data_IF_683018605884
#
_entry.id   IF_683018605884
#
_cell.length_a   1.000
_cell.length_b   1.000
_cell.length_c   1.000
_cell.angle_alpha   90.00
_cell.angle_beta   90.00
_cell.angle_gamma   90.00
#
_symmetry.space_group_name_H-M   'P 1'
#
loop_
_entity.id
_entity.type
_entity.pdbx_description
1 polymer ?
#
# COMPACT_ATOMS: atom_id res chain seq x y z
N UNK A 1 18.87 -0.79 -9.29
CA UNK A 1 18.84 -1.33 -7.72
C UNK A 1 18.06 -0.51 -7.28
N UNK A 2 17.04 -1.04 -6.22
CA UNK A 2 16.19 -1.31 -5.72
C UNK A 2 15.90 -0.67 -4.18
N UNK A 3 14.92 0.07 -3.95
CA UNK A 3 15.18 0.94 -2.31
C UNK A 3 13.63 0.13 -1.88
N UNK A 4 13.48 -0.44 -0.84
CA UNK A 4 12.45 -0.72 -0.71
C UNK A 4 12.09 0.54 1.09
N UNK A 5 11.94 1.71 0.32
CA UNK A 5 11.45 2.65 1.52
C UNK A 5 10.10 3.21 1.00
N UNK A 6 9.97 3.89 1.73
CA UNK A 6 8.19 4.35 2.12
C UNK A 6 7.80 4.89 0.51
N UNK A 7 6.01 4.98 0.37
CA UNK A 7 5.86 5.73 -1.08
C UNK A 7 6.48 7.17 -0.92
N UNK A 8 6.61 8.01 0.09
CA UNK A 8 7.34 9.52 -0.28
C UNK A 8 8.22 9.79 0.03
N UNK A 9 9.81 8.87 0.35
CA UNK A 9 11.04 8.48 0.58
C UNK A 9 11.08 8.16 -1.16
N UNK A 10 9.90 7.42 -1.68
CA UNK A 10 10.68 6.95 -2.65
C UNK A 10 10.42 8.11 -3.90
N UNK A 11 9.13 8.89 -3.23
CA UNK A 11 9.07 10.29 -4.47
C UNK A 11 10.31 11.28 -4.34
N UNK A 12 10.60 11.34 -3.06
CA UNK A 12 11.63 12.28 -3.07
C UNK A 12 12.98 11.77 -3.45
N UNK A 13 13.11 10.40 -3.52
CA UNK A 13 14.48 10.26 -4.36
C UNK A 13 14.27 9.97 -5.55
N UNK A 14 12.82 10.07 -6.47
CA UNK A 14 12.73 10.26 -7.58
C UNK A 14 12.94 11.62 -8.04
N UNK A 15 12.54 12.32 -7.41
CA UNK A 15 12.68 13.94 -7.46
C UNK A 15 14.15 14.54 -7.47
N UNK A 16 14.84 14.01 -6.63
CA UNK A 16 16.53 13.88 -6.36
C UNK A 16 16.99 13.27 -7.58
N UNK A 17 16.57 12.41 -8.63
CA UNK A 17 16.96 11.87 -9.72
C UNK A 17 18.33 10.82 -9.08
N UNK A 18 17.69 10.20 -8.10
CA UNK A 18 18.30 9.03 -7.65
C UNK A 18 17.75 7.69 -7.92
N UNK A 19 16.28 7.63 -8.70
CA UNK A 19 15.50 6.80 -9.26
C UNK A 19 14.63 6.75 -10.62
N UNK A 20 14.68 6.45 -11.29
CA UNK A 20 13.96 6.45 -12.88
C UNK A 20 12.28 6.28 -12.22
N UNK A 21 11.93 5.29 -11.50
CA UNK A 21 10.42 4.89 -11.07
C UNK A 21 10.76 5.42 -9.54
N UNK A 22 9.23 5.43 -9.10
CA UNK A 22 8.86 5.21 -8.05
C UNK A 22 7.62 4.41 -7.83
N UNK A 23 7.66 3.22 -6.95
CA UNK A 23 5.70 2.58 -6.76
C UNK A 23 5.16 3.29 -5.36
N UNK A 24 3.90 3.95 -5.75
CA UNK A 24 2.90 5.08 -4.86
C UNK A 24 1.89 4.55 -4.23
N UNK A 25 1.81 4.81 -3.15
CA UNK A 25 -0.05 4.64 -2.81
C UNK A 25 -0.12 5.76 -1.75
N UNK A 26 0.10 6.65 -2.33
CA UNK A 26 -0.11 8.19 -0.84
C UNK A 26 -1.52 8.71 -0.56
N UNK A 27 -2.24 8.39 -0.08
CA UNK A 27 -3.84 8.79 0.41
C UNK A 27 -3.97 10.56 0.70
N UNK A 28 -4.60 10.99 -0.31
CA UNK A 28 -5.07 12.36 0.42
C UNK A 28 -6.29 12.60 0.84
N UNK A 29 -6.31 12.62 2.15
CA UNK A 29 -7.82 12.73 3.15
C UNK A 29 -8.51 13.76 2.85
N UNK A 30 -7.71 14.74 2.29
CA UNK A 30 -8.97 15.92 1.60
C UNK A 30 -9.87 15.79 0.53
N UNK A 31 -9.25 15.37 -0.09
CA UNK A 31 -9.80 14.36 -1.43
C UNK A 31 -10.33 13.25 -1.96
N UNK A 32 -10.14 12.40 -0.93
CA UNK A 32 -10.37 11.19 -0.61
C UNK A 32 -9.87 10.19 -1.73
N UNK A 33 -8.31 10.95 -2.32
CA UNK A 33 -7.47 10.54 -3.64
C UNK A 33 -6.47 9.92 -3.65
N UNK A 34 -5.88 9.31 -4.49
CA UNK A 34 -4.45 8.71 -4.32
C UNK A 34 -3.58 9.33 -5.54
N UNK A 35 -2.46 9.48 -4.12
CA UNK A 35 -0.94 9.77 -5.60
C UNK A 35 -1.14 11.30 -5.95
N UNK A 36 -2.33 11.80 -7.34
CA UNK A 36 -2.08 12.86 -7.73
C UNK A 36 -1.55 13.44 -7.07
N UNK A 37 -2.27 14.54 -6.26
CA UNK A 37 -1.96 15.57 -5.35
C UNK A 37 -0.44 16.06 -4.73
N UNK A 38 0.31 14.57 -4.38
CA UNK A 38 1.26 14.41 -3.59
C UNK A 38 2.39 14.53 -5.04
N UNK A 39 2.24 13.50 -6.34
CA UNK A 39 2.65 13.51 -7.95
C UNK A 39 3.13 14.93 -8.15
N UNK A 40 1.66 15.69 -8.14
CA UNK A 40 1.73 16.86 -8.93
C UNK A 40 2.50 17.74 -8.15
N UNK A 41 2.70 17.90 -6.17
CA UNK A 41 3.33 19.18 -5.72
C UNK A 41 4.49 19.03 -5.86
N UNK A 42 5.35 17.36 -6.08
CA UNK A 42 6.52 17.15 -6.06
C UNK A 42 7.89 17.23 -6.87
N UNK A 43 6.22 16.54 -8.02
CA UNK A 43 7.34 16.22 -10.09
C UNK A 43 6.60 16.76 -10.92
N UNK A 44 5.93 18.44 -10.76
CA UNK A 44 5.23 19.16 -11.78
C UNK A 44 6.35 19.50 -12.71
N UNK A 45 7.81 19.69 -12.03
CA UNK A 45 8.93 19.89 -13.01
C UNK A 45 9.82 18.58 -13.25
N UNK A 46 9.38 18.10 -13.46
CA UNK A 46 10.21 16.61 -13.53
C UNK A 46 9.66 16.04 -15.42
N UNK A 47 10.33 15.38 -15.95
CA UNK A 47 9.50 14.86 -16.92
C UNK A 47 9.23 13.31 -17.13
N UNK A 48 7.91 13.31 -15.88
CA UNK A 48 7.52 12.41 -15.50
C UNK A 48 6.06 11.86 -15.54
N UNK A 49 5.58 10.55 -15.61
CA UNK A 49 4.70 10.14 -16.37
C UNK A 49 4.13 9.15 -14.51
N UNK A 50 3.19 9.25 -14.62
CA UNK A 50 2.03 8.57 -13.05
C UNK A 50 1.22 7.49 -14.18
N UNK A 51 1.26 6.02 -13.75
CA UNK A 51 0.88 5.09 -14.74
C UNK A 51 0.40 4.19 -13.51
N UNK A 52 -1.23 4.26 -13.70
CA UNK A 52 -1.84 3.10 -13.04
C UNK A 52 -1.24 1.75 -12.86
N UNK A 53 -1.11 1.71 -11.42
CA UNK A 53 -0.62 -0.43 -11.36
C UNK A 53 -1.04 -1.39 -11.14
N UNK A 54 -1.48 -1.48 -9.74
CA UNK A 54 -2.76 -1.93 -9.72
C UNK A 54 -3.96 -1.24 -8.42
N UNK A 55 -5.49 -1.81 -7.84
CA UNK A 55 -5.92 -1.64 -6.85
C UNK A 55 -6.34 -2.54 -5.93
N UNK A 56 -5.47 -2.44 -4.67
CA UNK A 56 -5.34 -3.49 -3.69
C UNK A 56 -5.90 -3.28 -2.48
N UNK A 57 -6.81 -4.29 -1.96
CA UNK A 57 -7.73 -4.48 -1.17
C UNK A 57 -6.53 -4.52 0.25
N UNK A 58 -6.92 -3.17 1.06
CA UNK A 58 -6.24 -3.32 2.37
C UNK A 58 -7.33 -3.32 3.59
N UNK A 59 -7.05 -3.89 4.56
CA UNK A 59 -8.11 -4.21 5.33
C UNK A 59 -7.04 -4.80 7.22
N UNK A 60 -8.15 -4.87 7.99
CA UNK A 60 -7.54 -5.64 9.00
C UNK A 60 -7.15 -7.25 8.73
N UNK A 61 -6.01 -7.54 9.43
CA UNK A 61 -5.39 -8.79 9.28
C UNK A 61 -5.28 -9.61 10.30
N UNK A 62 -6.39 -10.71 10.64
CA UNK A 62 -6.29 -11.33 12.27
C UNK A 62 -5.85 -12.78 11.89
N UNK A 63 -5.91 -13.31 13.28
CA UNK A 63 -5.90 -14.61 13.42
C UNK A 63 -7.16 -15.46 13.21
N UNK A 64 -6.99 -16.52 12.05
CA UNK A 64 -8.74 -17.28 11.55
C UNK A 64 -9.57 -17.89 13.12
N UNK A 65 -8.78 -17.84 13.99
CA UNK A 65 -9.73 -18.64 15.19
C UNK A 65 -10.24 -17.98 16.38
N UNK A 66 -9.75 -16.50 16.10
CA UNK A 66 -9.87 -15.12 16.70
C UNK A 66 -11.62 -14.50 16.09
N UNK A 67 -12.59 -13.99 17.14
CA UNK A 67 -13.38 -13.21 17.14
C UNK A 67 -13.02 -12.05 15.73
N UNK A 68 -13.87 -12.54 14.97
CA UNK A 68 -13.69 -10.95 13.72
C UNK A 68 -13.91 -9.62 13.76
N UNK A 69 -13.39 -8.65 14.14
CA UNK A 69 -13.84 -7.21 13.71
C UNK A 69 -14.92 -7.18 13.07
N UNK A 70 -15.73 -6.45 13.10
CA UNK A 70 -16.96 -6.02 12.06
C UNK A 70 -16.25 -5.08 11.18
N UNK A 71 -15.88 -4.09 11.76
CA UNK A 71 -14.38 -2.61 10.97
C UNK A 71 -13.97 -2.18 11.93
N UNK A 72 -13.19 -1.24 11.46
CA UNK A 72 -11.97 -0.56 12.29
C UNK A 72 -12.54 -0.28 13.71
N UNK A 73 -13.70 0.23 14.29
CA UNK A 73 -14.07 0.59 15.12
C UNK A 73 -14.16 -0.69 16.37
N UNK A 74 -14.39 -1.72 15.99
CA UNK A 74 -14.24 -3.12 16.72
C UNK A 74 -13.02 -3.04 17.00
N UNK A 75 -11.88 -2.43 16.99
CA UNK A 75 -10.34 -2.57 17.11
C UNK A 75 -10.14 -1.99 18.73
N UNK A 76 -11.35 -1.23 19.62
CA UNK A 76 -10.92 -0.86 20.66
C UNK A 76 -10.48 -2.13 21.56
N UNK A 77 -9.81 -1.64 22.47
CA UNK A 77 -9.33 -2.66 23.46
C UNK A 77 -8.63 -4.10 22.84
N UNK A 78 -8.21 -4.00 21.70
CA UNK A 78 -7.60 -5.18 21.24
C UNK A 78 -6.07 -4.85 21.06
N UNK A 79 -5.02 -5.76 21.17
CA UNK A 79 -3.75 -5.27 20.65
C UNK A 79 -3.37 -5.65 19.12
N UNK A 80 -2.93 -4.25 18.55
CA UNK A 80 -2.86 -4.12 17.33
C UNK A 80 -0.99 -3.71 17.07
N UNK A 81 -1.04 -4.30 16.18
CA UNK A 81 0.70 -4.05 15.53
C UNK A 81 0.43 -2.71 14.81
N UNK A 82 0.93 -1.35 15.52
CA UNK A 82 1.26 -0.61 14.51
C UNK A 82 2.56 -0.28 13.57
N UNK A 83 2.33 0.48 12.48
CA UNK A 83 3.42 0.74 11.57
C UNK A 83 4.04 2.05 12.08
N UNK A 84 5.33 2.09 11.20
CA UNK A 84 6.19 3.47 11.38
C UNK A 84 5.19 4.17 11.40
N UNK A 85 5.25 5.42 12.68
CA UNK A 85 4.85 6.92 12.37
C UNK A 85 4.98 7.47 11.27
N UNK A 86 4.40 7.55 10.34
CA UNK A 86 4.11 8.79 9.13
C UNK A 86 4.48 7.54 7.96
N UNK A 87 4.59 6.70 8.36
CA UNK A 87 4.71 5.58 6.99
C UNK A 87 3.27 5.94 5.95
N UNK A 88 3.28 5.45 4.69
CA UNK A 88 1.71 6.12 4.33
C UNK A 88 0.71 4.58 4.88
N UNK A 89 0.57 3.63 5.45
CA UNK A 89 -0.12 2.48 6.10
C UNK A 89 -0.30 3.15 7.54
N UNK A 90 0.28 3.78 8.36
CA UNK A 90 -0.14 4.07 9.47
C UNK A 90 -0.97 5.64 9.13
N UNK A 91 -0.51 6.30 8.09
CA UNK A 91 -1.56 7.50 7.86
C UNK A 91 -2.68 7.13 6.99
N UNK A 92 -2.77 6.29 6.56
CA UNK A 92 -4.06 6.05 5.59
C UNK A 92 -5.15 5.31 7.11
N UNK A 93 -4.29 4.15 8.04
CA UNK A 93 -4.65 3.71 9.15
C UNK A 93 -5.43 5.07 10.28
N UNK A 94 -4.68 5.45 10.52
CA UNK A 94 -5.44 6.88 11.51
C UNK A 94 -6.36 7.47 10.83
N UNK A 95 -6.60 8.22 9.74
CA UNK A 95 -7.24 8.65 8.95
C UNK A 95 -8.48 7.62 9.24
N UNK A 96 -8.43 6.60 8.49
CA UNK A 96 -10.19 5.85 8.44
C UNK A 96 -9.94 5.18 9.82
N UNK A 97 -9.64 4.88 11.06
CA UNK A 97 -9.93 4.91 12.36
C UNK A 97 -10.90 5.89 12.81
N UNK A 98 -10.33 7.06 12.99
CA UNK A 98 -11.11 8.35 12.91
C UNK A 98 -12.05 8.52 12.03
N UNK A 99 -12.60 8.08 11.07
CA UNK A 99 -13.41 8.01 10.00
C UNK A 99 -14.63 6.82 10.86
N UNK A 100 -14.44 5.92 11.33
CA UNK A 100 -14.54 5.13 11.79
C UNK A 100 -15.45 5.54 13.59
N UNK A 101 -15.02 6.40 13.79
CA UNK A 101 -14.48 7.19 15.13
C UNK A 101 -14.23 6.26 16.44
N UNK A 102 -13.23 5.48 15.90
CA UNK A 102 -12.24 4.60 16.92
C UNK A 102 -11.13 5.23 17.22
N UNK A 103 -11.02 5.88 18.56
CA UNK A 103 -9.89 6.51 19.80
C UNK A 103 -9.11 5.97 19.30
N UNK A 104 -7.84 6.09 18.67
CA UNK A 104 -6.46 5.22 18.86
C UNK A 104 -6.27 5.22 20.14
N UNK A 105 -6.46 5.95 21.25
CA UNK A 105 -6.20 5.95 22.62
C UNK A 105 -6.78 4.55 23.32
N UNK A 106 -7.70 3.71 22.61
CA UNK A 106 -8.20 2.86 23.22
C UNK A 106 -7.46 1.57 22.66
N UNK A 107 -7.23 1.59 21.90
CA UNK A 107 -5.70 0.76 21.31
C UNK A 107 -4.88 0.14 22.52
N UNK A 108 -4.55 -1.17 22.54
CA UNK A 108 -3.24 -1.74 23.46
C UNK A 108 -2.43 -1.87 22.21
N UNK A 109 -1.28 -1.21 21.89
CA UNK A 109 -0.21 -0.97 20.71
C UNK A 109 1.03 -2.12 21.12
N UNK A 110 0.60 -2.98 20.24
CA UNK A 110 2.17 -3.54 20.46
C UNK A 110 3.63 -3.24 19.66
N UNK A 111 4.47 -3.74 19.37
CA UNK A 111 5.57 -3.42 19.07
C UNK A 111 5.69 -2.60 17.59
N UNK A 112 6.02 -1.72 17.26
CA UNK A 112 6.08 -1.30 15.76
C UNK A 112 6.84 -1.92 14.95
N UNK A 113 6.04 -2.06 13.94
CA UNK A 113 6.61 -3.02 12.73
C UNK A 113 7.07 -2.61 11.33
N UNK A 114 8.14 -2.23 10.93
CA UNK A 114 8.93 -1.79 9.85
C UNK A 114 8.82 -2.10 8.07
N UNK A 115 7.98 -3.18 8.11
CA UNK A 115 7.62 -3.83 6.72
C UNK A 115 6.28 -4.48 6.93
N UNK A 116 5.08 -4.71 6.26
CA UNK A 116 3.88 -5.44 6.13
C UNK A 116 4.08 -6.84 6.46
N UNK A 117 5.52 -7.47 6.51
CA UNK A 117 5.37 -9.18 6.78
C UNK A 117 5.93 -9.17 8.16
N UNK A 118 6.38 -8.31 8.53
CA UNK A 118 6.86 -8.30 10.22
C UNK A 118 5.48 -7.73 11.33
N UNK A 119 4.81 -6.90 10.23
CA UNK A 119 3.52 -6.62 11.18
C UNK A 119 2.59 -7.93 11.33
N UNK A 120 2.54 -8.82 10.01
CA UNK A 120 1.76 -9.96 9.96
C UNK A 120 2.29 -10.88 10.81
N UNK A 121 3.50 -11.17 10.60
CA UNK A 121 3.96 -12.24 11.43
C UNK A 121 3.84 -12.53 12.64
N UNK A 122 4.13 -11.17 13.32
CA UNK A 122 3.90 -10.89 14.78
C UNK A 122 2.17 -10.85 15.58
N UNK A 123 1.11 -10.93 14.27
CA UNK A 123 -0.39 -11.22 14.39
C UNK A 123 0.04 -12.82 14.06
N UNK A 124 0.35 -13.53 13.52
CA UNK A 124 0.70 -15.29 13.42
C UNK A 124 1.39 -15.63 14.35
N UNK A 125 1.87 -15.15 15.06
CA UNK A 125 2.24 -15.80 16.43
C UNK A 125 1.84 -15.51 17.81
N UNK A 126 0.54 -14.78 17.72
CA UNK A 126 -0.24 -13.98 18.40
C UNK A 126 -0.05 -13.03 19.51
N UNK A 127 1.33 -12.32 19.31
CA UNK A 127 1.92 -11.19 19.64
C UNK A 127 0.83 -10.31 19.57
N UNK A 128 -0.09 -9.64 18.55
CA UNK A 128 -1.01 -8.83 18.77
C UNK A 128 -2.68 -9.42 17.89
N UNK A 129 -3.83 -9.22 18.54
CA UNK A 129 -5.10 -9.66 17.45
C UNK A 129 -4.83 -8.93 16.02
N UNK A 130 -4.47 -7.89 15.48
CA UNK A 130 -4.98 -7.67 14.35
C UNK A 130 -3.49 -6.76 14.16
N UNK A 131 -3.29 -6.30 12.86
CA UNK A 131 -2.78 -5.06 11.76
C UNK A 131 -3.47 -4.41 10.56
N UNK A 132 -3.00 -3.66 10.64
CA UNK A 132 -3.74 -2.94 9.30
C UNK A 132 -2.57 -3.16 7.92
N UNK A 133 -2.63 -4.13 6.71
CA UNK A 133 -2.50 -4.87 6.09
C UNK A 133 -2.78 -4.92 4.55
N UNK A 134 -2.59 -5.66 3.53
CA UNK A 134 -3.11 -6.03 2.22
C UNK A 134 -3.42 -7.54 2.77
N UNK A 135 -4.53 -7.63 2.19
CA UNK A 135 -4.98 -9.12 1.61
C UNK A 135 -4.33 -9.82 0.90
N UNK A 136 -3.19 -9.53 -0.07
CA UNK A 136 -2.28 -10.47 0.04
C UNK A 136 -1.22 -11.20 0.40
N UNK A 137 -0.83 -10.44 1.75
CA UNK A 137 0.13 -10.60 2.73
C UNK A 137 -0.65 -11.38 3.61
N UNK A 138 -1.95 -10.99 4.01
CA UNK A 138 -2.76 -12.10 4.74
C UNK A 138 -2.74 -13.41 4.65
N UNK A 139 -3.35 -13.57 3.06
CA UNK A 139 -3.58 -14.63 2.63
C UNK A 139 -2.07 -15.76 2.33
N UNK A 140 -1.27 -15.16 1.94
CA UNK A 140 0.49 -15.71 1.70
C UNK A 140 0.76 -16.20 3.48
N UNK A 141 0.24 -15.77 4.55
CA UNK A 141 0.71 -16.03 5.72
C UNK A 141 -0.48 -17.06 6.80
N UNK A 142 -1.65 -17.43 6.02
CA UNK A 142 -2.85 -18.42 6.13
C UNK A 142 -3.72 -17.41 7.08
N UNK A 143 -3.69 -16.14 7.30
CA UNK A 143 -4.37 -15.47 8.08
C UNK A 143 -5.72 -15.33 7.61
N UNK A 144 -6.74 -14.54 8.05
CA UNK A 144 -7.76 -13.84 7.42
C UNK A 144 -7.59 -12.15 7.98
N UNK A 145 -8.78 -12.02 6.87
CA UNK A 145 -8.65 -10.63 6.43
C UNK A 145 -10.26 -10.22 6.58
N UNK A 146 -10.25 -8.57 6.77
CA UNK A 146 -11.41 -8.00 6.66
C UNK A 146 -11.09 -6.61 6.31
N UNK A 147 -11.91 -6.81 4.52
CA UNK A 147 -11.56 -5.85 4.06
C UNK A 147 -12.14 -3.96 4.82
N UNK A 148 -10.89 -3.72 4.29
CA UNK A 148 -11.72 -1.99 4.72
C UNK A 148 -11.61 -0.55 3.97
N UNK A 149 -11.03 -1.01 2.58
CA UNK A 149 -10.41 0.07 1.75
C UNK A 149 -9.76 -0.44 0.57
N UNK A 150 -9.99 -0.12 -0.29
CA UNK A 150 -9.89 -0.35 -1.93
C UNK A 150 -8.02 0.93 -2.15
N UNK A 151 -6.83 0.64 -2.23
CA UNK A 151 -5.68 1.48 -2.36
C UNK A 151 -5.37 1.51 -3.80
N UNK A 152 -5.13 2.35 -4.26
CA UNK A 152 -4.77 2.36 -5.75
C UNK A 152 -3.23 2.68 -5.50
N UNK A 153 -2.18 1.91 -5.95
CA UNK A 153 -0.99 1.67 -6.70
C UNK A 153 -0.80 2.51 -7.91
N UNK A 154 -0.06 3.27 -7.95
CA UNK A 154 0.84 3.93 -9.22
C UNK A 154 2.63 3.60 -9.03
N UNK A 155 2.80 3.91 -10.41
CA UNK A 155 3.76 3.98 -10.45
C UNK A 155 4.49 5.46 -11.49
N UNK A 156 5.34 5.84 -10.77
CA UNK A 156 5.89 7.28 -11.30
C UNK A 156 6.66 6.87 -12.06
N UNK A 157 7.17 7.61 -13.32
CA UNK A 157 8.49 6.60 -13.59
C UNK A 157 8.89 8.37 -14.88
N UNK A 158 10.29 8.10 -14.78
CA UNK A 158 11.10 9.03 -15.90
C UNK A 158 10.39 9.01 -16.85
N UNK A 159 9.88 9.90 -18.41
CA UNK A 159 9.43 9.63 -18.90
C UNK A 159 10.25 8.94 -20.09
N UNK A 160 11.65 9.59 -20.37
CA UNK A 160 12.95 9.23 -20.88
C UNK A 160 13.32 7.70 -20.73
N UNK A 161 13.44 7.44 -19.36
CA UNK A 161 13.56 5.47 -18.72
C UNK A 161 12.31 4.71 -19.23
N UNK A 162 11.53 5.69 -19.29
CA UNK A 162 10.32 4.74 -19.68
C UNK A 162 10.72 3.37 -21.11
N UNK A 163 11.39 4.23 -22.04
CA UNK A 163 11.57 3.72 -23.62
C UNK A 163 13.16 3.04 -23.11
N UNK A 164 13.75 2.65 -21.86
CA UNK A 164 15.04 1.92 -21.59
C UNK A 164 14.24 1.07 -21.70
N UNK A 165 15.37 -0.57 -21.86
CA UNK A 165 14.95 -2.14 -22.03
C UNK A 165 14.64 -2.84 -20.66
N UNK A 166 15.25 -1.95 -19.46
CA UNK A 166 14.79 -2.45 -18.01
C UNK A 166 13.12 -2.35 -18.03
N UNK A 167 12.54 -1.09 -17.95
CA UNK A 167 11.29 -0.67 -18.23
C UNK A 167 10.48 -1.31 -18.80
N UNK A 168 10.76 -1.41 -20.62
CA UNK A 168 10.38 -1.67 -21.32
C UNK A 168 9.84 -3.74 -20.72
N UNK A 169 10.87 -4.13 -20.01
CA UNK A 169 10.91 -5.80 -19.78
C UNK A 169 10.28 -5.45 -18.46
N UNK A 170 9.73 -4.47 -17.99
CA UNK A 170 8.55 -4.41 -16.63
C UNK A 170 7.33 -4.60 -16.96
N UNK A 171 7.18 -3.36 -18.57
CA UNK A 171 5.96 -3.22 -18.89
C UNK A 171 5.63 -4.50 -19.93
N UNK A 172 6.34 -5.11 -20.47
CA UNK A 172 6.05 -6.04 -21.26
C UNK A 172 5.72 -8.23 -20.13
N UNK A 173 5.99 -7.58 -19.31
CA UNK A 173 5.99 -8.65 -18.21
C UNK A 173 4.83 -8.23 -17.54
N UNK A 174 4.27 -7.22 -16.97
CA UNK A 174 3.36 -7.15 -16.08
C UNK A 174 1.67 -6.81 -17.42
N UNK A 175 1.90 -7.17 -19.08
CA UNK A 175 0.95 -7.04 -19.88
C UNK A 175 0.86 -8.80 -20.49
N UNK A 176 1.44 -10.06 -19.23
CA UNK A 176 1.69 -11.15 -19.58
C UNK A 176 0.80 -12.15 -18.89
N UNK A 177 0.20 -12.74 -19.27
CA UNK A 177 -0.46 -14.20 -18.59
C UNK A 177 0.06 -14.52 -17.47
N UNK A 178 1.36 -14.85 -17.47
CA UNK A 178 1.99 -15.17 -15.80
C UNK A 178 1.67 -14.59 -14.68
N UNK A 179 1.60 -12.76 -15.14
CA UNK A 179 1.83 -11.36 -14.24
C UNK A 179 0.05 -11.76 -13.88
N UNK A 180 -0.77 -11.77 -14.79
CA UNK A 180 -2.15 -11.93 -14.37
C UNK A 180 -2.27 -12.95 -13.51
N UNK A 181 -2.14 -14.08 -13.97
CA UNK A 181 -2.49 -15.32 -12.96
C UNK A 181 -2.11 -15.29 -11.40
N UNK A 182 -0.50 -14.30 -11.46
CA UNK A 182 -0.49 -14.58 -10.39
C UNK A 182 -0.50 -13.24 -9.20
N UNK A 183 -0.87 -12.13 -9.86
CA UNK A 183 -2.54 -11.13 -9.29
C UNK A 183 -3.67 -11.61 -8.80
N UNK A 184 -3.75 -12.87 -9.57
CA UNK A 184 -5.22 -13.97 -9.03
C UNK A 184 -4.66 -14.55 -8.29
N UNK A 185 -3.58 -15.31 -7.65
CA UNK A 185 -3.30 -16.39 -7.29
C UNK A 185 -3.20 -15.52 -5.83
N UNK A 186 -2.66 -14.58 -5.92
CA UNK A 186 -1.97 -13.67 -4.70
C UNK A 186 -3.61 -13.08 -3.80
N UNK A 187 -4.78 -12.92 -4.52
CA UNK A 187 -5.86 -12.33 -4.22
C UNK A 187 -5.54 -10.95 -3.83
N UNK A 188 -7.10 -10.00 -3.69
CA UNK A 188 -6.88 -8.41 -3.02
C UNK A 188 -6.30 -7.57 -3.94
N UNK A 189 -5.51 -8.34 -5.18
CA UNK A 189 -5.30 -7.07 -6.65
C UNK A 189 -5.89 -7.10 -7.71
N UNK A 190 -6.68 -5.90 -8.08
CA UNK A 190 -7.11 -5.37 -9.29
C UNK A 190 -5.34 -4.91 -10.36
N UNK A 191 -5.40 -5.52 -11.24
CA UNK A 191 -4.25 -5.04 -12.44
C UNK A 191 -5.41 -4.74 -13.48
N UNK A 192 -6.81 -4.19 -13.72
CA UNK A 192 -7.52 -3.69 -14.51
C UNK A 192 -6.82 -2.30 -15.08
N UNK A 193 -6.79 -2.24 -16.02
CA UNK A 193 -6.04 -0.59 -16.31
C UNK A 193 -4.63 -0.23 -16.26
N UNK A 194 -3.46 -1.38 -15.77
CA UNK A 194 -2.74 -1.29 -15.52
C UNK A 194 -2.14 -0.51 -16.81
N UNK A 195 -0.68 0.25 -16.63
CA UNK A 195 -0.24 0.94 -17.32
C UNK A 195 -1.08 2.05 -18.10
N UNK A 196 -2.24 2.28 -17.70
CA UNK A 196 -2.84 3.92 -17.88
C UNK A 196 -2.41 5.01 -17.21
N UNK A 197 -2.18 6.01 -18.17
CA UNK A 197 -1.33 7.00 -17.90
C UNK A 197 -2.27 7.73 -16.99
N UNK A 198 -2.63 8.41 -15.42
CA UNK A 198 -3.27 8.97 -14.47
C UNK A 198 -2.85 10.57 -14.19
N UNK A 199 -1.38 10.77 -14.35
CA UNK A 199 -0.89 12.00 -14.60
C UNK A 199 0.29 12.49 -15.63
N UNK A 200 0.59 13.33 -16.16
CA UNK A 200 1.41 13.87 -16.92
C UNK A 200 2.27 15.06 -16.54
N UNK A 201 3.56 15.54 -16.31
CA UNK A 201 4.51 16.72 -16.17
C UNK A 201 4.13 17.27 -17.11
#
# INVERSE_FOLDING_TARGET
ATFHDGSRDGLDRFVAGEGVAAGLHVHDAATDSWNLRAVSQAASRQNAVLLRFATRRRGLVIRPDGPAPAGLDDLAGRRVVPRQAGSGTDTLFRHLAGQAGLDLSDLDLADVARTEDEAVEMVRRGEADATFGLEAVARGYGLAFVPVVEEEFALLVDRKAWFVPPLQGLAAFCDSRPFRARADALGGYDVEGLGTVVWNA
#
